data_IF_553709485738
#
_entry.id   IF_553709485738
#
_cell.length_a   1.000
_cell.length_b   1.000
_cell.length_c   1.000
_cell.angle_alpha   90.00
_cell.angle_beta   90.00
_cell.angle_gamma   90.00
#
_symmetry.space_group_name_H-M   'P 1'
#
loop_
_entity.id
_entity.type
_entity.pdbx_description
1 polymer ?
#
# COMPACT_ATOMS: atom_id res chain seq x y z
N UNK A 1 22.50 -24.18 -0.10
CA UNK A 1 21.15 -23.98 -0.72
C UNK A 1 21.41 -23.25 -1.89
N UNK A 2 21.35 -23.05 -3.05
CA UNK A 2 21.98 -21.81 -3.69
C UNK A 2 20.42 -21.44 -4.37
N UNK A 3 19.89 -20.72 -4.47
CA UNK A 3 19.08 -20.11 -4.63
C UNK A 3 18.99 -19.34 -6.31
N UNK A 4 18.46 -19.39 -7.53
CA UNK A 4 18.63 -19.00 -8.41
C UNK A 4 17.98 -17.30 -8.07
N UNK A 5 19.06 -16.53 -8.88
CA UNK A 5 18.38 -14.88 -8.63
C UNK A 5 16.90 -15.14 -9.78
N UNK A 6 16.15 -14.07 -9.04
CA UNK A 6 15.20 -13.76 -10.11
C UNK A 6 15.04 -12.76 -11.28
N UNK A 7 15.56 -13.24 -12.65
CA UNK A 7 15.77 -12.55 -13.87
C UNK A 7 15.49 -11.76 -14.06
N UNK A 8 14.14 -11.34 -13.90
CA UNK A 8 13.00 -10.19 -14.19
C UNK A 8 13.46 -9.20 -13.36
N UNK A 9 13.76 -9.39 -11.88
CA UNK A 9 14.69 -8.24 -11.28
C UNK A 9 16.05 -7.78 -11.36
N UNK A 10 17.00 -8.90 -11.88
CA UNK A 10 18.04 -8.09 -12.17
C UNK A 10 18.16 -7.73 -13.05
N UNK A 11 17.22 -7.88 -14.42
CA UNK A 11 17.41 -7.38 -15.48
C UNK A 11 15.94 -5.86 -14.98
N UNK A 12 15.62 -5.49 -14.31
CA UNK A 12 14.79 -4.40 -14.20
C UNK A 12 16.14 -3.27 -13.62
N UNK A 13 16.88 -3.99 -12.37
CA UNK A 13 17.75 -3.61 -11.63
C UNK A 13 18.95 -3.24 -12.71
N UNK A 14 19.44 -3.60 -13.51
CA UNK A 14 20.05 -3.43 -14.31
C UNK A 14 19.82 -2.15 -15.36
N UNK A 15 18.52 -1.66 -15.77
CA UNK A 15 18.41 -1.67 -17.15
C UNK A 15 17.23 -0.17 -16.59
N UNK A 16 16.38 -0.17 -16.04
CA UNK A 16 15.29 0.53 -15.53
C UNK A 16 15.17 1.55 -15.02
N UNK A 17 16.61 2.28 -14.08
CA UNK A 17 17.01 3.44 -13.62
C UNK A 17 17.76 3.84 -14.33
N UNK A 18 18.19 3.43 -15.20
CA UNK A 18 18.78 4.03 -16.57
C UNK A 18 18.55 4.43 -18.10
N UNK A 19 17.09 3.73 -18.03
CA UNK A 19 16.28 3.82 -19.26
C UNK A 19 15.46 5.47 -19.14
N UNK A 20 15.91 6.85 -20.02
CA UNK A 20 15.77 7.51 -20.71
C UNK A 20 13.78 7.48 -21.36
N UNK A 21 13.63 5.99 -21.74
CA UNK A 21 12.52 6.00 -22.04
C UNK A 21 12.08 4.90 -21.96
N UNK A 22 11.35 4.89 -19.85
CA UNK A 22 10.82 3.39 -20.12
C UNK A 22 9.36 3.38 -20.49
N UNK A 23 9.14 2.19 -21.41
CA UNK A 23 8.03 1.94 -21.45
C UNK A 23 7.04 0.45 -21.73
N UNK A 24 8.10 -0.04 -20.76
CA UNK A 24 8.22 -1.43 -20.09
C UNK A 24 7.58 -1.45 -18.69
N UNK A 25 7.25 -0.02 -18.30
CA UNK A 25 6.67 -0.02 -16.92
C UNK A 25 4.85 0.10 -17.08
N UNK A 26 4.73 -1.53 -15.57
CA UNK A 26 3.16 -1.69 -15.78
C UNK A 26 2.87 -1.20 -14.22
N UNK A 27 3.26 -0.32 -13.57
CA UNK A 27 2.46 -0.16 -12.67
C UNK A 27 1.91 1.48 -12.47
N UNK A 28 1.09 1.42 -11.93
CA UNK A 28 -0.17 2.51 -11.61
C UNK A 28 0.66 3.95 -11.40
N UNK A 29 1.00 4.72 -11.95
CA UNK A 29 1.41 5.76 -11.32
C UNK A 29 0.74 6.42 -9.96
N UNK A 30 2.62 6.61 -9.10
CA UNK A 30 1.91 7.05 -7.48
C UNK A 30 1.78 8.31 -7.37
N UNK A 31 1.19 8.13 -6.81
CA UNK A 31 0.18 9.56 -6.00
C UNK A 31 0.86 10.11 -4.46
N UNK A 32 1.53 11.18 -4.82
CA UNK A 32 1.88 11.78 -2.96
C UNK A 32 1.37 11.76 -2.49
N UNK A 33 1.53 11.97 -1.03
CA UNK A 33 0.17 11.61 0.32
C UNK A 33 -0.26 13.35 0.31
N UNK A 34 0.33 14.18 -0.48
CA UNK A 34 -0.51 15.61 -0.56
C UNK A 34 -1.57 15.25 -1.57
N UNK A 35 -1.62 14.77 -2.74
CA UNK A 35 -2.65 14.34 -3.28
C UNK A 35 -3.85 13.25 -3.33
N UNK A 36 -3.10 12.03 -2.07
CA UNK A 36 -3.43 11.44 -1.50
C UNK A 36 -4.97 12.57 -0.61
N UNK A 37 -4.24 13.25 0.63
CA UNK A 37 -5.14 13.95 1.22
C UNK A 37 -6.11 15.17 0.50
N UNK A 38 -5.86 15.81 -0.75
CA UNK A 38 -6.80 16.19 -1.55
C UNK A 38 -7.54 15.55 -2.51
N UNK A 39 -7.34 13.93 -2.64
CA UNK A 39 -8.41 13.32 -3.26
C UNK A 39 -9.17 12.80 -1.97
N UNK A 40 -8.84 12.43 -0.99
CA UNK A 40 -9.74 12.53 0.63
C UNK A 40 -10.43 13.05 1.07
N UNK A 41 -9.86 14.66 1.23
CA UNK A 41 -10.12 15.74 2.03
C UNK A 41 -10.32 15.77 3.17
N UNK A 42 -9.00 14.69 3.82
CA UNK A 42 -9.08 14.43 5.05
C UNK A 42 -8.07 15.70 5.33
N UNK A 43 -8.11 16.11 6.87
CA UNK A 43 -6.98 16.90 7.17
C UNK A 43 -6.04 16.65 7.35
N UNK A 44 -4.99 16.49 6.68
CA UNK A 44 -3.13 16.63 7.02
C UNK A 44 -2.65 16.86 8.65
N UNK A 45 -3.25 18.14 9.30
CA UNK A 45 -2.81 17.75 10.54
C UNK A 45 -3.19 17.21 11.31
N UNK A 46 -4.24 17.00 11.41
CA UNK A 46 -5.50 16.00 12.02
C UNK A 46 -4.73 14.88 11.93
N UNK A 47 -5.00 14.49 10.76
CA UNK A 47 -3.98 13.26 10.41
C UNK A 47 -2.64 12.54 11.18
N UNK A 48 -1.66 13.48 10.49
CA UNK A 48 -0.39 13.64 11.51
C UNK A 48 -0.44 13.50 12.89
N UNK A 49 -1.46 14.21 13.93
CA UNK A 49 -1.21 14.19 15.28
C UNK A 49 -1.80 12.76 15.60
N UNK A 50 -2.84 12.76 15.03
CA UNK A 50 -3.20 10.97 15.21
C UNK A 50 -2.42 10.04 14.96
N UNK A 51 -1.64 9.77 14.26
CA UNK A 51 -0.35 9.05 13.92
C UNK A 51 0.21 9.15 14.75
N UNK A 52 0.94 10.49 14.91
CA UNK A 52 2.35 10.43 16.00
C UNK A 52 1.83 10.33 17.70
N UNK A 53 0.55 10.45 17.93
CA UNK A 53 -0.19 10.04 18.74
C UNK A 53 0.20 8.78 18.97
N UNK A 54 0.10 7.93 18.01
CA UNK A 54 -0.49 6.43 18.56
C UNK A 54 0.98 5.51 18.40
N UNK A 55 0.93 4.33 19.62
CA UNK A 55 1.76 3.45 20.13
C UNK A 55 2.22 2.63 19.06
N UNK A 56 3.75 2.33 18.85
CA UNK A 56 4.29 1.36 18.11
C UNK A 56 4.05 0.49 18.60
N UNK A 57 2.59 -0.38 18.36
CA UNK A 57 2.83 -1.70 19.13
C UNK A 57 2.21 -2.60 18.19
N UNK A 58 1.72 -4.24 18.49
CA UNK A 58 1.19 -5.07 17.80
C UNK A 58 -0.57 -4.18 17.25
N UNK A 59 -0.63 -4.37 16.34
CA UNK A 59 -1.93 -4.04 15.95
C UNK A 59 -3.06 -5.29 16.01
N UNK A 60 -4.43 -4.96 16.09
CA UNK A 60 -5.46 -6.08 15.83
C UNK A 60 -4.86 -7.23 15.19
N UNK A 61 -4.55 -8.27 15.71
CA UNK A 61 -4.67 -9.94 15.10
C UNK A 61 -5.38 -10.29 13.65
N UNK A 62 -6.97 -9.76 13.63
CA UNK A 62 -7.83 -9.51 12.33
C UNK A 62 -7.75 -8.46 11.58
N UNK A 63 -6.52 -7.31 11.63
CA UNK A 63 -6.68 -6.29 11.15
C UNK A 63 -7.91 -5.41 12.09
N UNK A 64 -7.41 -4.10 11.66
CA UNK A 64 -8.05 -2.98 11.75
C UNK A 64 -9.79 -2.93 11.21
N UNK A 65 -10.40 -2.92 12.05
CA UNK A 65 -11.71 -2.41 11.79
C UNK A 65 -12.39 -1.79 10.81
N UNK A 66 -11.36 -0.31 10.58
CA UNK A 66 -11.41 0.13 9.81
C UNK A 66 -11.34 0.35 8.25
N UNK A 67 -9.69 -0.23 8.15
CA UNK A 67 -9.20 -1.15 7.25
C UNK A 67 -10.20 -2.17 6.61
N UNK A 68 -10.67 -3.17 7.57
CA UNK A 68 -11.77 -4.19 6.59
C UNK A 68 -12.85 -3.53 6.48
N UNK A 69 -13.54 -2.58 6.84
CA UNK A 69 -14.60 -1.92 6.69
C UNK A 69 -14.09 -1.28 5.22
N UNK A 70 -13.17 -0.57 5.01
CA UNK A 70 -12.97 0.00 4.04
C UNK A 70 -12.66 -0.62 2.39
N UNK A 71 -12.40 -1.83 3.00
CA UNK A 71 -12.02 -2.88 1.99
C UNK A 71 -14.01 -3.56 1.47
N UNK A 72 -14.22 -3.75 2.53
CA UNK A 72 -15.62 -4.16 2.23
C UNK A 72 -16.55 -2.72 0.70
N UNK A 73 -16.06 -1.97 1.13
CA UNK A 73 -16.92 -1.13 0.16
C UNK A 73 -16.04 -1.06 -0.95
N UNK A 74 -15.29 -1.90 -1.13
CA UNK A 74 -14.69 -1.97 -2.49
C UNK A 74 -15.99 -3.34 -3.34
N UNK A 75 -16.50 -4.08 -2.11
CA UNK A 75 -17.07 -5.59 -2.72
C UNK A 75 -18.85 -5.02 -2.20
N UNK A 76 -19.73 -5.60 -2.85
CA UNK A 76 -21.19 -5.56 -3.07
C UNK A 76 -21.70 -6.79 -2.33
N UNK A 77 -20.80 -8.15 -1.72
CA UNK A 77 -21.29 -9.11 -0.99
C UNK A 77 -20.82 -9.26 -0.03
N UNK A 78 -19.15 -8.68 0.64
CA UNK A 78 -18.71 -9.27 1.32
C UNK A 78 -19.15 -8.33 2.59
N UNK A 79 -18.97 -9.18 4.05
CA UNK A 79 -18.68 -8.76 5.01
C UNK A 79 -17.72 -8.44 6.09
N UNK A 80 -17.49 -7.90 6.88
CA UNK A 80 -16.08 -7.63 8.01
C UNK A 80 -15.62 -8.69 8.32
N UNK A 81 -16.14 -9.54 8.58
CA UNK A 81 -15.83 -10.80 9.19
C UNK A 81 -15.19 -11.89 7.82
N UNK A 82 -15.26 -11.27 6.88
CA UNK A 82 -14.86 -11.88 5.43
C UNK A 82 -13.56 -11.37 5.24
N UNK A 83 -12.89 -10.21 5.37
CA UNK A 83 -11.33 -9.48 4.97
C UNK A 83 -11.03 -9.64 6.12
N UNK A 84 -9.46 -10.50 6.04
CA UNK A 84 -8.38 -11.03 7.08
C UNK A 84 -7.14 -10.23 6.08
N UNK A 85 -6.57 -9.08 6.35
CA UNK A 85 -5.29 -8.29 5.77
C UNK A 85 -4.38 -9.39 6.59
N UNK A 86 -3.31 -9.49 5.39
CA UNK A 86 -1.58 -10.35 5.50
C UNK A 86 -1.01 -9.40 5.07
N UNK A 87 0.60 -9.65 6.33
CA UNK A 87 1.31 -8.63 6.04
C UNK A 87 2.82 -9.00 5.23
N UNK A 88 2.29 -9.08 3.33
CA UNK A 88 3.26 -10.32 2.44
C UNK A 88 2.98 -11.66 2.56
#
# INVERSE_FOLDING_TARGET
>A
MKIKPFAVEEWMNAWEVGAKYNIAETCVDSISMNELFELTGEDKTEFLNRLCARRLSYGDIEGLPEFRKGVCGLYKMLNIENIVPTHG
#
